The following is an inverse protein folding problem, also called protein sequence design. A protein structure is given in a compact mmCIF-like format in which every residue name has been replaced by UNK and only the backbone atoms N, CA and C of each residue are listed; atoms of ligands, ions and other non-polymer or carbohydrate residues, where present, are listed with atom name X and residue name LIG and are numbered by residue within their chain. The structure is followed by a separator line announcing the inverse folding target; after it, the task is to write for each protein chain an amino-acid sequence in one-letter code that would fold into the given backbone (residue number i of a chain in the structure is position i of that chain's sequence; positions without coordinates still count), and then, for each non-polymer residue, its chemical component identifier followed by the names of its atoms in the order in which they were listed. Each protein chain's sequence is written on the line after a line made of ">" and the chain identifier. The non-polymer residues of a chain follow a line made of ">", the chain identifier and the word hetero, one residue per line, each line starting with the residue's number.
data_IF_801971362598
#
_entry.id   IF_801971362598
#
_cell.length_a   1.000
_cell.length_b   1.000
_cell.length_c   1.000
_cell.angle_alpha   90.00
_cell.angle_beta   90.00
_cell.angle_gamma   90.00
#
_symmetry.space_group_name_H-M   'P 1'
#
loop_
_entity.id
_entity.type
_entity.pdbx_description
1 polymer ?
#
# COMPACT_ATOMS: atom_id res chain seq x y z
N UNK A 1 -14.37 -17.32 -6.97
CA UNK A 1 -12.46 -17.33 -7.19
C UNK A 1 -12.43 -17.55 -5.65
N UNK A 2 -11.36 -18.63 -5.78
CA UNK A 2 -11.52 -19.64 -4.18
C UNK A 2 -10.59 -18.41 -3.64
N UNK A 3 -10.21 -17.61 -3.54
CA UNK A 3 -8.54 -16.53 -2.56
C UNK A 3 -7.67 -17.04 -2.67
N UNK A 4 -7.88 -18.22 -3.99
CA UNK A 4 -6.23 -18.69 -4.03
C UNK A 4 -5.36 -17.43 -4.58
N UNK A 5 -4.00 -17.25 -4.06
CA UNK A 5 -3.30 -16.25 -4.94
C UNK A 5 -1.73 -17.52 -5.19
N UNK A 6 -1.70 -17.68 -6.46
CA UNK A 6 -0.59 -18.18 -7.25
C UNK A 6 0.04 -16.95 -7.44
N UNK A 7 1.34 -17.86 -6.57
CA UNK A 7 3.17 -17.02 -6.62
C UNK A 7 3.40 -16.96 -7.87
N UNK A 8 3.73 -15.88 -7.85
CA UNK A 8 4.34 -15.74 -9.17
C UNK A 8 5.52 -16.32 -10.21
N UNK A 9 6.00 -17.27 -11.01
CA UNK A 9 7.03 -17.87 -11.09
C UNK A 9 8.36 -16.93 -11.70
N UNK A 10 9.55 -16.77 -11.20
CA UNK A 10 10.46 -16.14 -11.91
C UNK A 10 10.48 -15.49 -12.97
N UNK A 11 10.78 -16.69 -13.97
CA UNK A 11 10.62 -16.57 -15.40
C UNK A 11 9.08 -15.62 -15.77
N UNK A 12 8.57 -15.49 -15.18
CA UNK A 12 6.84 -14.12 -15.70
C UNK A 12 7.73 -13.05 -15.01
N UNK A 13 8.97 -12.50 -14.09
CA UNK A 13 8.98 -11.41 -13.43
C UNK A 13 10.62 -11.00 -13.66
N UNK A 14 10.60 -9.79 -14.56
CA UNK A 14 11.97 -9.37 -14.62
C UNK A 14 11.78 -7.93 -14.23
N UNK A 15 13.24 -7.50 -13.80
CA UNK A 15 13.73 -6.72 -12.84
C UNK A 15 14.53 -5.23 -13.87
N UNK A 16 13.95 -4.27 -14.28
CA UNK A 16 14.12 -2.85 -15.01
C UNK A 16 15.17 -1.54 -14.18
N UNK A 17 16.80 -1.90 -14.43
CA UNK A 17 17.16 -0.87 -13.67
C UNK A 17 17.87 0.40 -14.24
N UNK A 18 18.41 1.09 -13.70
CA UNK A 18 18.98 2.27 -14.50
C UNK A 18 18.17 2.99 -14.93
N UNK A 19 16.80 3.21 -15.28
CA UNK A 19 16.33 4.37 -16.22
C UNK A 19 15.09 5.09 -15.08
N UNK A 20 14.24 6.52 -15.00
CA UNK A 20 13.43 6.76 -14.73
C UNK A 20 12.41 6.79 -16.17
N UNK A 21 12.53 5.82 -17.23
CA UNK A 21 11.20 6.14 -18.08
C UNK A 21 11.47 4.50 -18.50
N UNK A 22 10.21 4.15 -18.90
CA UNK A 22 9.87 2.91 -19.30
C UNK A 22 9.45 2.67 -21.18
N UNK A 23 10.84 3.21 -21.55
CA UNK A 23 10.92 2.70 -22.81
C UNK A 23 11.76 1.57 -23.12
N UNK A 24 11.26 1.28 -24.42
CA UNK A 24 12.00 -0.08 -25.10
C UNK A 24 13.48 0.02 -25.40
N UNK A 25 14.31 -0.16 -24.81
CA UNK A 25 15.61 -0.11 -24.60
C UNK A 25 16.60 0.92 -23.50
N UNK A 26 15.55 1.53 -22.82
CA UNK A 26 16.09 2.11 -21.79
C UNK A 26 16.49 1.09 -20.48
N UNK A 27 17.62 1.50 -19.80
CA UNK A 27 17.77 0.76 -18.55
C UNK A 27 18.43 -0.49 -18.90
N UNK A 28 18.71 -1.64 -17.83
CA UNK A 28 19.17 -3.21 -17.79
C UNK A 28 17.53 -3.86 -16.98
N UNK A 29 17.72 -4.24 -18.31
CA UNK A 29 16.24 -5.42 -17.69
C UNK A 29 17.04 -6.86 -17.63
N UNK A 30 16.80 -7.37 -16.16
CA UNK A 30 17.62 -8.46 -15.49
C UNK A 30 16.67 -9.38 -14.84
N UNK A 31 16.89 -10.50 -15.67
CA UNK A 31 15.93 -12.02 -15.12
C UNK A 31 16.13 -11.66 -13.67
N UNK A 32 14.63 -12.76 -13.00
CA UNK A 32 14.88 -12.98 -11.53
C UNK A 32 15.08 -14.36 -11.79
N UNK A 33 16.48 -14.55 -10.83
CA UNK A 33 16.13 -15.95 -10.40
C UNK A 33 15.12 -16.49 -9.32
N UNK A 34 14.61 -15.66 -8.23
CA UNK A 34 13.89 -16.36 -7.37
C UNK A 34 13.13 -14.98 -6.90
N UNK A 35 12.09 -15.92 -6.43
CA UNK A 35 11.00 -14.96 -5.72
C UNK A 35 10.65 -15.77 -4.43
N UNK A 36 10.71 -14.72 -3.32
CA UNK A 36 10.51 -15.07 -1.62
C UNK A 36 9.64 -14.16 -1.24
N UNK A 37 8.63 -14.47 -1.52
CA UNK A 37 7.12 -14.27 -0.50
C UNK A 37 7.13 -14.15 1.28
N UNK A 38 6.66 -13.43 2.13
CA UNK A 38 6.69 -13.40 3.24
C UNK A 38 5.53 -14.53 3.66
N UNK A 39 6.23 -15.41 4.19
CA UNK A 39 5.25 -16.95 4.72
C UNK A 39 4.30 -16.73 5.24
N UNK A 40 4.22 -15.33 5.84
CA UNK A 40 3.00 -15.00 6.27
C UNK A 40 1.82 -13.76 6.39
N UNK A 41 1.79 -13.78 4.32
CA UNK A 41 1.71 -12.67 3.75
C UNK A 41 0.02 -13.26 3.70
N UNK A 42 -1.08 -12.29 3.84
CA UNK A 42 -2.56 -12.19 3.80
C UNK A 42 -3.02 -12.10 2.73
N UNK A 43 -3.21 -12.10 1.98
CA UNK A 43 -4.12 -11.84 0.84
C UNK A 43 -5.83 -10.73 1.26
N UNK A 44 -6.07 -11.32 2.64
CA UNK A 44 -7.23 -10.85 2.89
C UNK A 44 -7.34 -9.60 3.67
N UNK A 45 -6.13 -9.92 4.31
CA UNK A 45 -5.62 -8.67 5.31
C UNK A 45 -4.89 -7.46 4.58
N UNK A 46 -4.03 -7.65 3.57
CA UNK A 46 -3.02 -7.48 2.87
C UNK A 46 -1.78 -7.65 3.57
N UNK A 47 -1.63 -7.94 4.90
CA UNK A 47 -0.55 -8.07 5.87
C UNK A 47 0.46 -9.05 5.53
N UNK A 48 1.93 -8.42 6.04
CA UNK A 48 2.63 -8.96 5.64
C UNK A 48 3.48 -8.71 4.23
N UNK A 49 2.50 -8.06 3.43
CA UNK A 49 2.87 -7.99 2.22
C UNK A 49 4.11 -7.47 1.80
N UNK A 50 4.96 -8.02 1.73
CA UNK A 50 6.51 -8.11 1.24
C UNK A 50 6.99 -9.39 0.67
N UNK A 51 7.81 -9.08 -0.41
CA UNK A 51 8.53 -10.21 -0.92
C UNK A 51 10.25 -9.48 -1.55
N UNK A 52 11.09 -10.76 -1.50
CA UNK A 52 12.45 -10.58 -2.16
C UNK A 52 12.56 -10.95 -3.33
N UNK A 53 13.03 -10.29 -4.35
CA UNK A 53 13.81 -10.52 -5.50
C UNK A 53 14.68 -11.00 -5.45
N UNK A 54 15.52 -12.52 -6.15
CA UNK A 54 16.98 -12.34 -6.21
C UNK A 54 17.18 -12.24 -7.69
N UNK A 55 17.86 -11.14 -8.51
CA UNK A 55 18.28 -10.93 -9.70
C UNK A 55 19.22 -12.21 -10.42
N UNK A 56 19.48 -13.01 -11.81
CA UNK A 56 19.81 -13.13 -11.98
C UNK A 56 21.87 -13.64 -12.36
N UNK A 57 22.07 -11.76 -12.41
CA UNK A 57 23.08 -11.26 -12.23
C UNK A 57 23.04 -10.15 -11.39
N UNK A 58 24.02 -9.20 -11.39
CA UNK A 58 24.14 -7.68 -10.91
C UNK A 58 23.83 -6.98 -12.51
N UNK A 59 23.35 -6.15 -11.97
CA UNK A 59 23.18 -4.87 -12.59
C UNK A 59 23.99 -4.42 -12.93
N UNK A 60 24.22 -3.92 -14.92
CA UNK A 60 25.68 -3.96 -15.79
C UNK A 60 25.44 -1.75 -15.86
N UNK A 61 24.32 -1.27 -15.27
CA UNK A 61 24.25 0.11 -15.28
C UNK A 61 24.98 0.69 -14.28
N UNK A 62 24.92 2.24 -13.92
CA UNK A 62 25.25 2.67 -12.41
C UNK A 62 23.52 2.42 -12.25
N UNK A 63 23.79 2.18 -10.34
CA UNK A 63 22.83 2.41 -9.35
C UNK A 63 23.08 2.71 -8.20
N UNK A 64 22.16 2.94 -7.14
CA UNK A 64 22.28 3.38 -5.49
C UNK A 64 21.09 2.58 -4.99
N UNK A 65 21.81 2.01 -3.92
CA UNK A 65 21.12 1.39 -2.79
C UNK A 65 20.74 2.33 -2.05
N UNK A 66 19.42 1.90 -1.32
CA UNK A 66 18.72 2.79 -0.32
C UNK A 66 18.82 2.19 0.92
N UNK A 67 18.96 3.12 2.20
CA UNK A 67 19.27 2.75 3.28
C UNK A 67 17.88 1.95 3.77
N UNK A 68 17.36 1.03 4.51
CA UNK A 68 16.69 0.45 4.87
C UNK A 68 17.08 0.37 6.86
N UNK A 69 15.72 1.44 7.42
CA UNK A 69 15.97 1.48 8.90
C UNK A 69 15.76 0.35 9.62
N UNK A 70 16.31 0.44 10.86
CA UNK A 70 16.03 -0.39 11.38
C UNK A 70 14.99 -0.14 12.60
N UNK A 71 14.34 -0.99 13.42
CA UNK A 71 13.45 -0.71 14.21
C UNK A 71 13.00 0.72 15.04
N UNK A 72 14.11 1.10 15.19
CA UNK A 72 13.91 1.83 15.99
C UNK A 72 13.88 3.46 15.34
N UNK A 73 14.71 3.38 14.94
CA UNK A 73 14.85 4.05 13.43
C UNK A 73 13.34 4.70 12.79
N UNK A 74 12.97 3.42 12.65
CA UNK A 74 11.71 2.85 11.50
C UNK A 74 10.17 3.65 12.44
N UNK A 75 10.29 3.59 13.98
CA UNK A 75 9.35 3.75 14.60
C UNK A 75 9.40 5.83 14.69
N UNK A 76 10.33 5.62 14.45
CA UNK A 76 10.56 7.54 14.45
C UNK A 76 10.26 7.85 12.92
N UNK A 77 10.58 7.28 11.89
CA UNK A 77 9.92 7.56 10.43
C UNK A 77 9.10 7.24 10.56
N UNK A 78 7.97 6.23 11.09
CA UNK A 78 6.43 5.83 11.30
C UNK A 78 5.58 6.89 12.21
N UNK A 79 6.49 8.50 12.62
CA UNK A 79 5.37 9.22 13.49
C UNK A 79 4.79 10.27 12.94
N UNK A 80 3.55 10.34 13.17
CA UNK A 80 2.48 11.11 12.32
C UNK A 80 3.22 12.66 11.85
N UNK A 81 2.82 13.06 10.54
CA UNK A 81 3.65 14.76 9.97
C UNK A 81 4.69 14.14 9.37
N UNK A 82 5.28 13.05 9.43
CA UNK A 82 6.67 12.81 8.81
C UNK A 82 6.51 13.18 7.43
N UNK A 83 6.96 13.76 6.64
CA UNK A 83 7.14 13.96 5.47
C UNK A 83 6.96 12.55 4.39
N UNK A 84 6.95 12.27 3.47
CA UNK A 84 7.17 11.56 2.64
C UNK A 84 7.03 11.22 1.05
N UNK A 85 8.14 10.83 0.62
CA UNK A 85 7.36 10.39 -1.00
C UNK A 85 7.12 9.05 -1.87
N UNK A 86 6.28 8.91 -2.50
CA UNK A 86 6.17 7.95 -3.01
C UNK A 86 6.40 7.94 -4.63
N UNK A 87 6.75 6.91 -5.17
CA UNK A 87 7.32 7.38 -6.43
C UNK A 87 6.89 5.90 -6.97
N UNK A 88 6.70 6.29 -8.61
CA UNK A 88 6.15 4.84 -9.43
C UNK A 88 5.74 5.29 -10.99
N UNK A 89 5.42 4.21 -11.54
CA UNK A 89 4.83 4.69 -13.06
C UNK A 89 3.39 4.37 -12.74
N UNK A 90 2.63 4.37 -11.65
CA UNK A 90 1.51 3.88 -11.92
C UNK A 90 0.78 4.65 -12.61
N UNK A 91 -1.20 4.55 -12.45
CA UNK A 91 -2.02 5.45 -13.29
C UNK A 91 -1.89 6.28 -12.67
N UNK A 92 -2.00 7.53 -13.14
CA UNK A 92 -2.10 9.14 -13.22
C UNK A 92 -3.78 9.84 -13.01
N UNK A 93 -3.73 11.03 -13.04
CA UNK A 93 -5.07 11.49 -13.65
C UNK A 93 -5.33 10.83 -14.99
N UNK A 94 -6.57 11.06 -14.74
CA UNK A 94 -7.20 10.51 -16.04
C UNK A 94 -7.00 8.72 -16.47
N UNK A 95 -6.51 7.93 -15.31
CA UNK A 95 -6.43 6.53 -15.39
C UNK A 95 -5.46 5.66 -16.30
N UNK A 96 -4.41 6.67 -16.61
CA UNK A 96 -3.26 6.18 -17.75
C UNK A 96 -1.70 5.98 -16.88
N UNK A 97 -1.03 4.81 -17.49
CA UNK A 97 0.12 4.72 -16.63
C UNK A 97 1.07 5.87 -17.19
N UNK A 98 2.20 6.52 -16.81
CA UNK A 98 3.24 7.19 -16.86
C UNK A 98 3.94 6.71 -17.53
N UNK A 99 4.83 6.71 -18.44
CA UNK A 99 6.27 6.51 -19.03
C UNK A 99 7.18 6.88 -18.50
N UNK A 100 7.00 7.80 -17.43
CA UNK A 100 8.10 8.50 -17.10
C UNK A 100 8.07 8.24 -15.52
N UNK A 101 8.86 7.84 -14.58
CA UNK A 101 8.69 8.31 -13.07
C UNK A 101 8.05 9.62 -12.32
N UNK A 102 7.14 9.04 -11.75
CA UNK A 102 6.73 10.35 -11.06
C UNK A 102 6.42 10.20 -9.47
N UNK A 103 6.58 11.23 -9.18
CA UNK A 103 6.40 11.39 -7.50
C UNK A 103 5.30 11.68 -7.04
N UNK A 104 4.57 11.98 -5.57
CA UNK A 104 4.14 12.37 -4.98
C UNK A 104 4.80 12.74 -3.61
N UNK A 105 4.60 13.85 -3.04
CA UNK A 105 4.66 14.03 -1.68
C UNK A 105 4.18 13.97 -1.31
N UNK A 106 3.38 13.57 0.41
CA UNK A 106 2.52 13.06 1.27
C UNK A 106 3.26 12.88 2.47
N UNK A 107 2.56 12.79 4.03
CA UNK A 107 3.17 12.35 5.32
C UNK A 107 1.90 11.41 5.55
N UNK A 108 3.13 10.85 6.58
CA UNK A 108 2.48 9.83 7.57
C UNK A 108 1.54 10.33 8.25
N UNK A 109 0.13 9.86 8.42
CA UNK A 109 -0.71 9.92 9.38
C UNK A 109 -0.73 9.09 10.18
N UNK A 110 -2.09 9.56 11.17
CA UNK A 110 -2.22 8.41 12.79
C UNK A 110 -2.92 7.59 12.27
N UNK A 111 -2.72 6.19 12.44
CA UNK A 111 -2.85 4.97 12.09
C UNK A 111 -4.56 5.03 12.62
N UNK A 112 -4.74 5.43 13.97
CA UNK A 112 -6.52 5.01 14.47
C UNK A 112 -7.03 5.94 13.43
N UNK A 113 -6.57 7.02 12.71
CA UNK A 113 -7.70 7.91 11.95
C UNK A 113 -7.45 7.29 10.75
N UNK A 114 -6.94 6.46 10.12
CA UNK A 114 -7.15 5.52 9.34
C UNK A 114 -8.22 4.57 9.13
N UNK A 115 -7.54 3.25 10.39
CA UNK A 115 -8.65 2.36 10.59
C UNK A 115 -9.49 3.24 11.02
N UNK A 116 -9.99 4.40 11.50
CA UNK A 116 -10.87 4.86 11.41
C UNK A 116 -11.80 5.29 10.28
N UNK A 117 -11.18 5.90 9.50
CA UNK A 117 -11.54 6.00 8.25
C UNK A 117 -11.90 4.78 7.55
N UNK A 118 -11.05 3.79 7.27
CA UNK A 118 -11.66 2.37 6.62
C UNK A 118 -12.64 1.54 7.19
N UNK A 119 -13.09 2.07 8.32
CA UNK A 119 -13.77 1.03 9.31
C UNK A 119 -15.22 2.37 8.68
N UNK A 120 -15.64 3.45 8.44
CA UNK A 120 -16.56 4.16 8.04
C UNK A 120 -17.19 3.69 6.37
N UNK A 121 -15.98 3.79 5.96
CA UNK A 121 -16.09 3.91 4.51
C UNK A 121 -16.71 2.27 4.27
N UNK A 122 -16.20 1.02 5.33
CA UNK A 122 -16.84 -0.44 4.90
C UNK A 122 -18.00 -0.62 5.45
N UNK A 123 -18.78 0.36 6.66
CA UNK A 123 -19.59 0.24 7.48
C UNK A 123 -20.71 0.90 6.16
N UNK A 124 -20.35 1.90 5.55
CA UNK A 124 -21.29 2.85 4.80
C UNK A 124 -21.93 1.34 3.31
N UNK A 125 -20.44 0.83 3.06
CA UNK A 125 -21.00 0.01 2.07
C UNK A 125 -21.49 -1.50 2.65
N UNK A 126 -21.46 -2.29 3.82
CA UNK A 126 -21.78 -2.99 4.36
C UNK A 126 -23.86 -2.22 4.77
N UNK A 127 -23.93 -1.29 5.14
CA UNK A 127 -25.07 -1.32 5.68
C UNK A 127 -26.35 -1.42 4.67
N UNK A 128 -25.92 -1.19 3.38
CA UNK A 128 -27.52 -1.67 2.73
C UNK A 128 -27.38 -2.75 2.78
N UNK A 129 -27.00 -4.15 2.36
CA UNK A 129 -27.02 -5.07 2.59
C UNK A 129 -27.19 -5.58 4.03
N UNK A 130 -26.95 -5.49 4.78
CA UNK A 130 -27.58 -5.30 6.62
C UNK A 130 -28.45 -5.07 6.30
N UNK A 131 -29.39 -3.80 6.17
CA UNK A 131 -30.00 -3.22 5.74
C UNK A 131 -31.35 -4.22 5.21
N UNK A 132 -31.09 -4.92 4.02
CA UNK A 132 -32.29 -5.96 3.69
C UNK A 132 -32.25 -6.95 4.42
N UNK A 133 -31.35 -7.92 5.22
CA UNK A 133 -31.31 -8.51 5.35
C UNK A 133 -31.90 -8.50 7.03
N UNK A 134 -32.11 -7.76 7.80
CA UNK A 134 -32.79 -7.24 9.14
C UNK A 134 -34.57 -7.47 8.32
N UNK A 135 -34.74 -6.60 7.17
CA UNK A 135 -36.35 -6.43 6.31
C UNK A 135 -36.53 -8.10 6.44
N UNK A 136 -35.71 -8.46 5.62
CA UNK A 136 -36.00 -10.12 5.23
C UNK A 136 -36.24 -10.97 6.16
N UNK A 137 -35.86 -10.94 7.15
CA UNK A 137 -35.27 -12.01 8.16
C UNK A 137 -36.53 -11.60 9.42
N UNK A 138 -36.81 -9.98 9.16
CA UNK A 138 -37.88 -9.63 10.23
C UNK A 138 -37.70 -9.08 11.37
N UNK A 139 -36.50 -8.77 11.66
CA UNK A 139 -35.71 -8.53 12.72
C UNK A 139 -35.99 -6.79 12.88
N UNK A 140 -36.57 -7.18 14.82
CA UNK A 140 -36.83 -5.85 15.11
C UNK A 140 -35.46 -4.68 15.14
N UNK A 141 -35.96 -3.54 14.59
CA UNK A 141 -34.82 -2.35 14.65
C UNK A 141 -34.23 -2.47 15.59
N UNK A 142 -34.53 -2.45 16.95
CA UNK A 142 -33.63 -2.35 18.21
C UNK A 142 -32.59 -3.52 18.54
N UNK A 143 -33.12 -4.79 17.87
CA UNK A 143 -31.91 -5.93 17.84
C UNK A 143 -31.29 -5.41 17.16
N UNK A 144 -31.52 -5.01 15.58
CA UNK A 144 -30.78 -4.86 14.55
C UNK A 144 -29.65 -3.61 14.83
N UNK A 145 -29.99 -2.66 15.61
CA UNK A 145 -29.30 -1.10 15.90
C UNK A 145 -28.19 -2.32 17.09
N UNK A 146 -28.00 -3.09 17.84
CA UNK A 146 -27.78 -3.60 18.70
C UNK A 146 -26.37 -4.69 18.54
N UNK A 147 -27.23 -5.63 17.04
CA UNK A 147 -26.34 -6.14 16.50
C UNK A 147 -25.40 -5.71 15.28
N UNK A 148 -25.63 -4.17 14.90
CA UNK A 148 -25.46 -3.64 14.12
C UNK A 148 -23.66 -2.72 14.96
N UNK A 149 -23.96 -2.38 15.96
CA UNK A 149 -22.89 -1.73 17.51
C UNK A 149 -22.35 -2.75 17.81
N UNK A 150 -22.39 -3.78 17.88
CA UNK A 150 -21.26 -5.19 18.02
C UNK A 150 -20.83 -5.46 17.16
N UNK A 151 -20.78 -5.49 16.13
CA UNK A 151 -20.30 -5.39 14.88
C UNK A 151 -18.93 -4.64 14.49
N UNK A 152 -19.57 -3.85 14.52
CA UNK A 152 -18.50 -2.28 14.60
C UNK A 152 -17.55 -2.39 15.96
N UNK A 153 -18.15 -2.33 16.44
CA UNK A 153 -16.99 -2.54 17.92
C UNK A 153 -15.93 -3.72 18.04
N UNK A 154 -16.45 -4.67 17.27
CA UNK A 154 -15.50 -5.94 17.02
C UNK A 154 -14.22 -6.37 15.57
N UNK A 155 -15.09 -4.76 14.79
CA UNK A 155 -14.07 -4.07 13.51
C UNK A 155 -12.83 -4.66 13.46
N UNK A 156 -12.04 -5.71 12.87
CA UNK A 156 -10.68 -5.57 13.13
C UNK A 156 -10.38 -4.26 12.58
N UNK A 157 -8.94 -3.88 12.79
CA UNK A 157 -8.15 -2.76 12.29
C UNK A 157 -7.50 -3.02 11.02
N UNK A 158 -7.58 -2.09 9.84
CA UNK A 158 -7.35 -3.04 8.39
C UNK A 158 -6.03 -2.48 8.32
N UNK A 159 -5.33 -1.43 8.84
CA UNK A 159 -3.62 -1.13 9.04
C UNK A 159 -3.06 -1.13 10.22
N UNK A 160 -2.90 -2.73 9.87
CA UNK A 160 -1.83 -3.20 11.58
C UNK A 160 -0.85 -2.40 11.74
N UNK A 161 -0.20 -2.95 12.99
CA UNK A 161 1.30 -2.22 13.29
C UNK A 161 2.40 -2.63 12.17
N UNK A 162 2.34 -3.64 11.26
CA UNK A 162 3.34 -4.08 10.04
C UNK A 162 2.74 -3.17 9.45
N UNK A 163 2.04 -1.78 8.98
CA UNK A 163 1.65 -1.61 8.17
C UNK A 163 1.92 0.60 8.38
N UNK A 164 2.34 1.32 7.51
CA UNK A 164 2.16 2.94 7.13
C UNK A 164 1.21 3.50 6.64
N UNK A 165 0.27 4.21 7.45
CA UNK A 165 -0.44 4.90 6.91
C UNK A 165 -0.07 6.13 6.20
N UNK A 166 0.07 6.74 5.08
CA UNK A 166 0.50 8.10 4.60
C UNK A 166 -0.33 8.78 3.47
N UNK A 167 -0.93 9.69 3.42
CA UNK A 167 -1.66 10.22 2.41
C UNK A 167 -1.66 11.91 3.02
N UNK A 168 -3.02 12.61 2.61
CA UNK A 168 -3.11 13.84 2.70
C UNK A 168 -4.93 14.28 3.42
N UNK A 169 -5.74 13.22 3.13
CA UNK A 169 -6.80 12.83 3.97
C UNK A 169 -7.74 14.15 3.27
N UNK A 170 -7.33 15.22 2.40
CA UNK A 170 -7.93 16.05 1.17
C UNK A 170 -7.85 15.62 0.36
N UNK A 171 -7.34 14.61 -0.20
CA UNK A 171 -7.06 13.89 -1.77
C UNK A 171 -6.30 14.36 -2.34
N UNK A 172 -6.24 14.21 -3.79
CA UNK A 172 -5.03 14.94 -4.58
C UNK A 172 -3.86 13.95 -5.00
N UNK A 173 -3.51 13.59 -3.36
CA UNK A 173 -2.15 12.71 -3.90
C UNK A 173 -1.79 11.77 -2.89
N UNK A 174 -1.84 10.08 -3.81
CA UNK A 174 -1.68 8.94 -3.34
C UNK A 174 -0.70 8.13 -4.11
N UNK A 175 -0.54 6.94 -4.07
CA UNK A 175 0.15 5.89 -4.76
C UNK A 175 -1.43 5.75 -5.53
N UNK A 176 -1.02 5.17 -6.39
CA UNK A 176 -2.48 4.22 -7.40
C UNK A 176 -1.70 2.91 -7.98
N UNK A 177 -2.79 2.34 -8.93
CA UNK A 177 -2.48 0.91 -9.60
C UNK A 177 -1.50 1.17 -10.36
N UNK A 178 -0.29 0.14 -10.03
CA UNK A 178 0.55 0.23 -10.92
C UNK A 178 2.18 0.41 -9.94
N UNK A 179 1.71 1.77 -9.02
CA UNK A 179 2.57 1.82 -7.53
C UNK A 179 2.85 0.54 -7.13
N UNK A 180 2.37 -0.37 -7.08
CA UNK A 180 2.78 -1.35 -5.97
C UNK A 180 3.82 -2.32 -5.77
N UNK A 181 4.19 -2.49 -4.46
CA UNK A 181 5.68 -2.72 -4.94
C UNK A 181 6.68 -1.67 -4.97
N UNK A 182 6.14 -0.34 -5.06
CA UNK A 182 7.35 0.79 -5.15
C UNK A 182 7.61 1.38 -4.24
N UNK A 183 8.26 2.23 -3.47
CA UNK A 183 8.68 2.66 -2.65
C UNK A 183 7.87 3.81 -1.72
N UNK A 184 7.76 3.47 -0.66
CA UNK A 184 7.60 5.04 0.54
C UNK A 184 9.09 5.40 0.75
N UNK A 185 8.99 6.98 0.29
CA UNK A 185 10.98 7.12 1.11
C UNK A 185 10.95 8.31 2.24
N UNK A 186 11.74 8.25 2.74
CA UNK A 186 11.68 9.79 3.65
C UNK A 186 12.76 10.09 3.67
N UNK A 187 12.89 12.19 3.03
CA UNK A 187 13.94 12.67 2.45
C UNK A 187 14.77 12.49 4.03
N UNK A 188 16.24 12.93 3.72
CA UNK A 188 16.93 12.90 4.96
C UNK A 188 17.81 14.56 4.93
N UNK A 189 18.29 15.20 5.90
CA UNK A 189 18.65 15.82 5.82
C UNK A 189 20.26 15.75 5.72
N UNK A 190 20.41 16.89 4.66
CA UNK A 190 21.74 16.72 4.35
C UNK A 190 21.79 16.34 2.74
N UNK A 191 20.81 15.84 2.29
CA UNK A 191 20.11 15.03 1.05
C UNK A 191 20.26 13.43 1.13
N UNK A 192 19.63 12.81 0.08
CA UNK A 192 19.50 11.16 0.50
C UNK A 192 17.93 11.12 0.87
N UNK A 193 17.77 9.77 1.25
CA UNK A 193 16.49 9.28 1.20
C UNK A 193 16.18 7.72 2.34
N UNK A 194 15.94 7.60 3.02
CA UNK A 194 15.62 6.06 3.59
C UNK A 194 13.87 5.44 3.00
N UNK A 195 14.31 4.15 2.82
CA UNK A 195 13.03 3.86 2.48
C UNK A 195 12.18 3.12 3.64
N UNK A 196 11.03 3.93 3.77
CA UNK A 196 10.30 4.11 5.48
C UNK A 196 9.43 2.59 4.65
N UNK A 197 8.87 2.63 3.50
CA UNK A 197 7.58 1.64 3.31
C UNK A 197 7.42 0.51 1.75
N UNK A 198 6.85 0.45 1.41
CA UNK A 198 6.84 -0.64 0.26
C UNK A 198 4.76 -0.27 0.03
N UNK A 199 4.59 0.06 -1.34
CA UNK A 199 3.34 0.51 -1.41
C UNK A 199 2.44 -1.05 -1.57
N UNK A 200 1.50 -0.96 -0.75
CA UNK A 200 0.38 -2.39 -0.68
C UNK A 200 -1.40 -2.18 -1.25
N UNK A 201 -1.72 -1.14 -0.58
CA UNK A 201 -3.29 -1.20 -0.85
C UNK A 201 -3.77 0.77 -0.41
N UNK A 202 -4.56 0.93 -0.91
CA UNK A 202 -4.90 2.40 -0.45
C UNK A 202 -6.86 2.39 -0.45
N UNK A 203 -7.21 3.55 0.32
CA UNK A 203 -8.39 4.00 0.44
C UNK A 203 -8.95 5.21 -0.07
N UNK A 204 -9.94 5.12 -1.20
CA UNK A 204 -10.79 6.11 -1.87
C UNK A 204 -12.00 6.59 -0.91
N UNK A 205 -12.50 7.88 -0.80
CA UNK A 205 -13.97 8.29 -0.19
C UNK A 205 -15.08 8.04 -1.30
N UNK A 206 -14.48 7.53 -2.76
CA UNK A 206 -16.01 7.14 -3.55
C UNK A 206 -15.63 5.38 -4.63
N UNK A 207 -16.84 5.10 -4.38
CA UNK A 207 -16.22 3.55 -5.40
C UNK A 207 -16.24 3.92 -6.29
N UNK A 208 -14.64 4.01 -6.55
CA UNK A 208 -14.24 4.14 -8.47
C UNK A 208 -12.72 4.04 -8.36
N UNK A 209 -12.60 4.26 -9.73
CA UNK A 209 -11.01 3.95 -9.98
C UNK A 209 -9.88 4.80 -9.04
N UNK A 210 -10.00 5.32 -8.00
CA UNK A 210 -10.00 6.19 -6.92
C UNK A 210 -8.72 6.79 -6.34
N UNK A 211 -7.66 6.81 -7.16
CA UNK A 211 -6.43 7.15 -7.03
C UNK A 211 -5.89 9.03 -7.27
N UNK A 212 -7.49 9.27 -7.47
CA UNK A 212 -7.09 10.87 -8.08
C UNK A 212 -7.43 11.94 -6.35
N UNK A 213 -8.79 12.94 -6.85
CA UNK A 213 -9.17 14.24 -5.88
C UNK A 213 -9.62 13.21 -4.76
N UNK A 214 -10.12 11.69 -4.86
CA UNK A 214 -11.06 11.57 -3.76
C UNK A 214 -10.23 10.12 -2.73
N UNK A 215 -8.79 10.05 -3.48
CA UNK A 215 -8.22 9.27 -2.56
C UNK A 215 -7.91 9.84 -0.94
N UNK A 216 -8.02 9.27 -0.09
CA UNK A 216 -7.53 9.68 1.37
C UNK A 216 -6.44 9.34 2.00
N UNK A 217 -6.11 7.93 1.68
CA UNK A 217 -4.68 7.53 2.40
C UNK A 217 -4.27 6.16 1.39
N UNK A 218 -3.11 5.76 1.71
CA UNK A 218 -2.51 4.55 1.34
C UNK A 218 -1.99 3.43 2.21
N UNK A 219 -1.78 2.88 2.60
CA UNK A 219 -1.22 1.86 3.33
C UNK A 219 -0.11 1.44 2.73
N UNK A 220 1.10 1.34 3.34
CA UNK A 220 2.49 0.85 2.78
C UNK A 220 2.86 -0.59 4.13
N UNK A 221 3.60 -1.43 3.70
CA UNK A 221 4.44 -2.39 4.48
C UNK A 221 5.20 -1.42 5.12
N UNK A 222 5.18 -1.67 6.29
CA UNK A 222 6.97 -1.26 7.42
C UNK A 222 7.87 -1.65 6.84
N UNK A 223 8.87 -1.58 6.47
CA UNK A 223 9.90 -2.69 5.89
C UNK A 223 11.09 -2.27 7.31
N UNK A 224 10.65 -1.38 8.29
CA UNK A 224 11.80 -1.86 9.53
C UNK A 224 11.03 -2.96 10.40
N UNK A 225 9.89 -3.27 9.77
CA UNK A 225 9.33 -4.58 10.76
C UNK A 225 9.83 -5.71 10.26
N UNK A 226 10.64 -5.71 9.25
CA UNK A 226 11.33 -6.87 8.59
C UNK A 226 12.52 -7.44 7.73
N UNK A 227 13.43 -6.31 8.75
CA UNK A 227 14.52 -6.27 8.77
C UNK A 227 15.08 -7.73 9.14
N UNK A 228 14.39 -8.46 10.17
CA UNK A 228 14.83 -9.49 10.58
C UNK A 228 14.70 -10.95 9.54
N UNK A 229 13.76 -10.29 8.72
CA UNK A 229 13.41 -11.94 7.65
C UNK A 229 14.20 -11.58 6.50
#
# INVERSE_FOLDING_TARGET
>A
EDGSFADLKPSEVAVLVGTNTLTPGSGDLIPVEAVFRHPSYSGTQFDFDIALIKLSRAPQVPFQTIEVPDAEYGDLLNKQGVTTIVTGWGLTEGAQPSPQLRQAQIQVLDRQMCNTAMLEARAEDAAGGFGYAVQTLGVRDEDAYAIWDELMAKAPDSVSENMICSGTFEGGKTSCNGDSGGPLVVPVEGGGYIQAGIVSWGLSATSGHGCEETALFSAYTNISKFVPW
#
